data_IF_860427584666
#
_entry.id   IF_860427584666
#
_cell.length_a   1.000
_cell.length_b   1.000
_cell.length_c   1.000
_cell.angle_alpha   90.00
_cell.angle_beta   90.00
_cell.angle_gamma   90.00
#
_symmetry.space_group_name_H-M   'P 1'
#
loop_
_entity.id
_entity.type
_entity.pdbx_description
1 polymer ?
#
# COMPACT_ATOMS: atom_id res chain seq x y z
N UNK A 1 44.07 -34.35 2.53
CA UNK A 1 44.11 -34.56 1.71
C UNK A 1 43.30 -34.56 0.34
N UNK A 2 42.80 -34.55 -0.25
CA UNK A 2 42.06 -34.77 -1.17
C UNK A 2 41.57 -36.06 -1.45
N UNK A 3 40.62 -36.89 -0.87
CA UNK A 3 40.07 -38.36 -1.02
C UNK A 3 40.19 -38.49 -2.28
N UNK A 4 40.78 -39.42 -2.69
CA UNK A 4 40.40 -39.94 -4.19
C UNK A 4 39.28 -40.29 -4.76
N UNK A 5 38.32 -41.24 -3.96
CA UNK A 5 37.25 -42.15 -3.64
C UNK A 5 36.17 -40.64 -4.36
N UNK A 6 35.63 -40.89 -4.90
CA UNK A 6 34.25 -39.65 -4.87
C UNK A 6 33.24 -39.55 -4.11
N UNK A 7 32.79 -40.41 -3.65
CA UNK A 7 32.07 -41.28 -2.70
C UNK A 7 32.19 -40.49 -1.28
N UNK A 8 33.32 -41.16 -1.52
CA UNK A 8 34.43 -40.41 0.26
C UNK A 8 34.37 -39.44 0.61
N UNK A 9 34.79 -38.64 -0.95
CA UNK A 9 34.24 -36.73 -0.95
C UNK A 9 33.08 -36.32 -0.85
N UNK A 10 32.24 -36.95 -0.98
CA UNK A 10 30.68 -36.22 -0.78
C UNK A 10 30.56 -36.66 0.84
N UNK A 11 30.66 -37.44 0.99
CA UNK A 11 30.50 -37.97 2.74
C UNK A 11 31.09 -36.96 3.54
N UNK A 12 32.28 -37.10 3.12
CA UNK A 12 33.24 -35.85 4.50
C UNK A 12 32.51 -34.55 4.25
N UNK A 13 32.38 -33.91 2.97
CA UNK A 13 32.07 -33.09 2.69
C UNK A 13 30.73 -32.77 3.31
N UNK A 14 29.54 -33.54 3.31
CA UNK A 14 28.45 -33.39 4.02
C UNK A 14 28.74 -33.32 5.62
N UNK A 15 29.53 -34.07 6.20
CA UNK A 15 29.83 -34.13 7.29
C UNK A 15 30.81 -32.91 7.85
N UNK A 16 31.39 -32.31 7.13
CA UNK A 16 32.02 -31.25 6.66
C UNK A 16 30.80 -30.12 7.23
N UNK A 17 30.02 -29.74 6.05
CA UNK A 17 29.06 -28.62 6.07
C UNK A 17 28.18 -28.50 7.42
N UNK A 18 27.84 -30.04 7.92
CA UNK A 18 26.96 -30.36 8.84
C UNK A 18 27.55 -30.06 10.14
N UNK A 19 28.77 -30.30 10.91
CA UNK A 19 29.71 -29.28 11.24
C UNK A 19 29.66 -27.95 11.75
N UNK A 20 29.65 -27.45 10.59
CA UNK A 20 30.43 -26.00 10.14
C UNK A 20 29.22 -25.38 10.08
N UNK A 21 28.10 -25.77 10.12
CA UNK A 21 26.31 -25.00 10.13
C UNK A 21 26.19 -24.02 10.74
N UNK A 22 26.26 -24.10 11.88
CA UNK A 22 26.19 -23.25 12.75
C UNK A 22 27.01 -22.06 12.52
N UNK A 23 28.30 -22.30 12.45
CA UNK A 23 29.22 -20.79 12.40
C UNK A 23 28.83 -19.98 11.35
N UNK A 24 28.71 -21.06 10.24
CA UNK A 24 28.45 -20.40 8.65
C UNK A 24 27.05 -19.58 8.79
N UNK A 25 25.87 -20.34 9.06
CA UNK A 25 25.11 -19.30 9.65
C UNK A 25 25.57 -18.03 11.01
N UNK A 26 25.76 -18.26 11.84
CA UNK A 26 26.09 -17.06 12.82
C UNK A 26 27.21 -16.04 11.77
N UNK A 27 28.38 -15.92 10.47
CA UNK A 27 28.80 -15.40 10.05
C UNK A 27 27.58 -14.76 8.96
N UNK A 28 26.65 -15.51 8.22
CA UNK A 28 26.13 -15.44 7.34
C UNK A 28 24.89 -13.92 8.08
N UNK A 29 24.60 -14.26 9.43
CA UNK A 29 23.65 -13.12 10.08
C UNK A 29 24.35 -12.30 10.64
N UNK A 30 25.68 -11.80 10.93
CA UNK A 30 26.40 -11.04 11.25
C UNK A 30 27.00 -9.92 9.74
N UNK A 31 27.06 -10.66 8.99
CA UNK A 31 27.22 -10.03 7.83
C UNK A 31 25.60 -9.07 7.55
N UNK A 32 25.05 -10.23 7.51
CA UNK A 32 23.50 -8.88 7.36
C UNK A 32 22.93 -7.88 8.11
N UNK A 33 23.46 -7.99 9.35
CA UNK A 33 23.53 -7.00 10.75
C UNK A 33 24.42 -5.91 9.93
N UNK A 34 25.82 -6.23 9.78
CA UNK A 34 26.48 -4.95 9.15
C UNK A 34 25.90 -4.57 8.02
N UNK A 35 25.40 -5.44 6.85
CA UNK A 35 25.66 -4.59 5.22
C UNK A 35 24.16 -4.45 5.10
N UNK A 36 23.30 -3.81 5.90
CA UNK A 36 21.53 -3.49 5.51
C UNK A 36 21.28 -3.08 4.32
N UNK A 37 22.39 -2.14 3.85
CA UNK A 37 22.20 -1.98 2.51
C UNK A 37 22.32 -2.03 1.68
N UNK A 38 23.28 -3.15 1.07
CA UNK A 38 23.44 -3.98 0.77
C UNK A 38 22.64 -5.43 0.58
N UNK A 39 21.99 -5.51 1.37
CA UNK A 39 20.99 -6.49 1.02
C UNK A 39 19.48 -6.04 0.66
N UNK A 40 19.34 -4.62 0.91
CA UNK A 40 18.09 -4.39 0.54
C UNK A 40 18.45 -3.90 -1.36
N UNK A 41 19.57 -3.60 -1.60
CA UNK A 41 19.32 -3.49 -2.88
C UNK A 41 19.82 -4.92 -3.73
N UNK A 42 20.38 -6.01 -2.86
CA UNK A 42 20.41 -6.97 -3.35
C UNK A 42 18.32 -7.76 -3.71
N UNK A 43 18.00 -7.05 -2.67
CA UNK A 43 16.49 -7.70 -2.55
C UNK A 43 16.24 -7.11 -3.98
N UNK A 44 16.00 -5.71 -4.02
CA UNK A 44 15.68 -4.75 -4.59
C UNK A 44 15.62 -4.87 -6.25
N UNK A 45 17.35 -5.87 -6.32
CA UNK A 45 17.59 -6.19 -7.77
C UNK A 45 17.22 -7.71 -8.02
N UNK A 46 16.82 -8.69 -7.04
CA UNK A 46 16.17 -9.45 -7.45
C UNK A 46 14.74 -9.65 -7.45
N UNK A 47 14.37 -8.47 -6.67
CA UNK A 47 12.53 -8.08 -7.12
C UNK A 47 12.34 -7.67 -8.59
N UNK A 48 13.28 -6.59 -8.96
CA UNK A 48 13.18 -6.65 -10.11
C UNK A 48 13.07 -7.28 -10.83
N UNK A 49 14.32 -7.93 -10.92
CA UNK A 49 14.53 -9.41 -11.89
C UNK A 49 13.14 -10.68 -12.36
N UNK A 50 12.54 -11.06 -11.06
CA UNK A 50 12.09 -11.84 -10.74
C UNK A 50 10.50 -11.55 -10.24
N UNK A 51 9.67 -10.55 -10.75
CA UNK A 51 8.35 -9.88 -10.58
C UNK A 51 7.53 -11.06 -10.56
N UNK A 52 7.37 -11.90 -10.72
CA UNK A 52 6.30 -13.05 -10.79
C UNK A 52 6.58 -14.04 -10.23
N UNK A 53 8.00 -14.34 -9.40
CA UNK A 53 8.38 -14.82 -8.21
C UNK A 53 8.31 -14.30 -7.04
N UNK A 54 7.88 -12.69 -7.07
CA UNK A 54 7.63 -12.15 -5.84
C UNK A 54 5.70 -12.08 -5.57
N UNK A 55 5.38 -12.08 -6.85
CA UNK A 55 4.13 -12.10 -6.45
C UNK A 55 3.50 -13.50 -6.24
N UNK A 56 3.97 -14.41 -6.84
CA UNK A 56 3.55 -16.40 -6.49
C UNK A 56 3.87 -16.39 -4.94
N UNK A 57 4.98 -16.05 -4.30
CA UNK A 57 5.38 -15.91 -3.20
C UNK A 57 4.27 -15.26 -2.32
N UNK A 58 3.67 -14.26 -2.39
CA UNK A 58 3.10 -13.15 -2.17
C UNK A 58 1.72 -14.15 -1.68
N UNK A 59 1.16 -14.39 -3.25
CA UNK A 59 -0.50 -15.18 -3.05
C UNK A 59 -0.07 -16.95 -2.13
N UNK A 60 1.03 -17.53 -2.39
CA UNK A 60 0.95 -18.66 -1.73
C UNK A 60 1.61 -18.60 -0.26
N UNK A 61 1.85 -17.28 0.41
CA UNK A 61 1.94 -16.42 1.91
C UNK A 61 0.10 -16.62 2.18
N UNK A 62 -0.17 -15.81 1.38
CA UNK A 62 -1.54 -15.37 1.23
C UNK A 62 -2.64 -16.64 1.72
N UNK A 63 -2.60 -17.65 1.11
CA UNK A 63 -3.08 -19.20 0.58
C UNK A 63 -2.89 -19.78 2.61
N UNK A 64 -2.21 -19.59 2.91
CA UNK A 64 -1.32 -20.29 3.85
C UNK A 64 -1.63 -19.97 4.88
N UNK A 65 -1.70 -18.40 5.45
CA UNK A 65 -2.24 -17.70 6.28
C UNK A 65 -2.91 -16.31 5.98
N UNK A 66 -4.52 -16.86 6.18
CA UNK A 66 -5.58 -15.71 5.30
C UNK A 66 -5.67 -15.03 6.59
N UNK A 67 -5.71 -15.62 7.90
CA UNK A 67 -6.06 -14.50 8.82
C UNK A 67 -5.00 -13.56 9.22
N UNK A 68 -3.53 -13.84 8.84
CA UNK A 68 -2.88 -12.73 9.10
C UNK A 68 -2.54 -11.90 8.03
N UNK A 69 -3.03 -12.40 6.68
CA UNK A 69 -3.10 -11.60 5.66
C UNK A 69 -4.10 -10.38 5.90
N UNK A 70 -5.02 -11.08 6.36
CA UNK A 70 -6.24 -10.16 6.60
C UNK A 70 -6.07 -8.82 7.30
N UNK A 71 -5.45 -9.23 8.46
CA UNK A 71 -4.91 -8.80 9.61
C UNK A 71 -4.20 -7.53 9.31
N UNK A 72 -2.93 -7.64 8.30
CA UNK A 72 -1.80 -6.77 7.53
C UNK A 72 -2.63 -5.85 6.79
N UNK A 73 -4.01 -6.52 5.66
CA UNK A 73 -4.42 -5.71 4.98
C UNK A 73 -5.33 -4.45 5.86
N UNK A 74 -5.55 -5.21 7.17
CA UNK A 74 -7.13 -4.22 7.84
C UNK A 74 -5.94 -3.24 8.79
N UNK A 75 -4.76 -3.29 9.10
CA UNK A 75 -3.86 -2.38 9.50
C UNK A 75 -3.51 -1.36 8.61
N UNK A 76 -3.17 -2.12 7.37
CA UNK A 76 -2.63 -1.15 6.14
C UNK A 76 -3.99 -0.19 5.60
N UNK A 77 -4.80 -0.40 5.30
CA UNK A 77 -6.22 0.27 5.29
C UNK A 77 -6.23 1.50 6.56
N UNK A 78 -6.38 0.87 7.46
CA UNK A 78 -6.32 2.12 8.77
C UNK A 78 -5.33 2.96 8.52
N UNK A 79 -4.09 2.71 8.43
CA UNK A 79 -2.94 3.52 8.25
C UNK A 79 -2.98 4.63 7.29
N UNK A 80 -3.38 4.01 6.30
CA UNK A 80 -3.92 4.71 5.13
C UNK A 80 -4.87 5.20 4.68
N UNK A 81 -6.03 5.34 5.72
CA UNK A 81 -7.58 5.74 5.50
C UNK A 81 -7.47 6.81 4.31
N UNK A 82 -7.35 7.80 4.71
CA UNK A 82 -7.07 9.08 3.82
C UNK A 82 -6.56 8.46 2.78
N UNK A 83 -5.64 8.08 1.88
CA UNK A 83 -5.15 7.88 0.87
C UNK A 83 -6.65 7.20 -0.01
N UNK A 84 -6.96 5.96 0.72
CA UNK A 84 -8.08 4.73 0.45
C UNK A 84 -8.94 5.68 -0.19
N UNK A 85 -9.30 6.91 0.84
CA UNK A 85 -11.06 7.16 0.23
C UNK A 85 -10.39 8.56 -0.47
N UNK A 86 -9.76 8.88 -0.72
CA UNK A 86 -8.80 9.54 -2.16
C UNK A 86 -9.34 9.12 -3.62
N UNK A 87 -8.65 7.76 -3.32
CA UNK A 87 -8.64 6.66 -4.44
C UNK A 87 -9.94 6.50 -4.92
N UNK A 88 -10.94 6.11 -3.95
CA UNK A 88 -12.38 5.54 -3.83
C UNK A 88 -12.88 6.72 -5.06
N UNK A 89 -12.99 7.74 -4.29
CA UNK A 89 -13.38 9.44 -4.78
C UNK A 89 -13.24 9.56 -6.49
N UNK A 90 -11.89 8.84 -6.64
CA UNK A 90 -11.26 9.60 -7.91
C UNK A 90 -11.92 8.05 -8.93
N UNK A 91 -11.94 7.28 -8.47
CA UNK A 91 -12.70 5.73 -8.84
C UNK A 91 -13.80 6.16 -9.34
N UNK A 92 -14.87 6.76 -8.63
CA UNK A 92 -16.21 7.27 -8.81
C UNK A 92 -16.23 8.09 -9.83
N UNK A 93 -15.59 9.55 -9.89
CA UNK A 93 -15.54 10.48 -10.66
C UNK A 93 -14.87 9.78 -11.55
N UNK A 94 -13.91 9.00 -12.07
CA UNK A 94 -13.56 9.10 -13.48
C UNK A 94 -14.71 8.17 -13.90
N UNK A 95 -15.58 6.96 -13.39
CA UNK A 95 -16.77 6.19 -13.67
C UNK A 95 -17.76 7.23 -14.41
N UNK A 96 -17.93 8.37 -13.18
CA UNK A 96 -18.68 8.97 -13.66
C UNK A 96 -18.36 10.30 -14.82
N UNK A 97 -17.89 10.42 -15.79
CA UNK A 97 -16.57 10.72 -16.50
C UNK A 97 -16.33 12.54 -15.51
N UNK A 98 -16.49 12.61 -14.69
CA UNK A 98 -16.55 14.11 -13.61
C UNK A 98 -14.90 14.15 -13.55
N UNK A 99 -14.15 13.67 -14.09
CA UNK A 99 -12.89 13.64 -14.23
C UNK A 99 -12.07 14.77 -15.36
N UNK A 100 -11.55 15.92 -15.40
CA UNK A 100 -10.85 16.44 -16.12
C UNK A 100 -9.33 15.71 -16.81
N UNK A 101 -9.54 15.97 -18.05
CA UNK A 101 -8.18 15.29 -18.53
C UNK A 101 -7.15 16.50 -18.12
N UNK A 102 -7.21 17.67 -17.83
CA UNK A 102 -6.48 18.64 -17.44
C UNK A 102 -5.59 18.81 -15.94
N UNK A 103 -6.32 17.67 -15.30
CA UNK A 103 -5.94 17.25 -13.76
C UNK A 103 -4.34 17.20 -13.75
N UNK A 104 -3.59 17.99 -12.84
CA UNK A 104 -2.16 17.22 -13.31
C UNK A 104 -1.48 17.00 -11.36
N UNK A 105 -0.79 16.37 -11.19
CA UNK A 105 0.18 16.06 -10.42
C UNK A 105 -0.28 17.10 -8.85
N UNK A 106 -0.53 18.26 -9.06
CA UNK A 106 -0.38 19.63 -8.04
C UNK A 106 -1.84 19.28 -7.73
N UNK A 107 -3.03 18.65 -8.58
CA UNK A 107 -3.95 18.83 -7.91
C UNK A 107 -4.80 17.28 -7.59
N UNK A 108 -3.91 16.42 -7.97
CA UNK A 108 -4.23 15.13 -7.23
C UNK A 108 -3.32 15.23 -5.84
N UNK A 109 -2.34 16.28 -5.32
CA UNK A 109 -2.08 16.24 -4.47
C UNK A 109 -3.08 17.47 -3.15
N UNK A 110 -3.40 18.42 -4.00
CA UNK A 110 -4.43 19.26 -2.96
C UNK A 110 -5.80 18.08 -3.11
N UNK A 111 -5.91 17.44 -3.69
CA UNK A 111 -7.44 16.43 -3.60
C UNK A 111 -6.91 15.43 -2.20
N UNK A 112 -5.95 15.37 -2.30
CA UNK A 112 -4.92 14.58 -1.08
C UNK A 112 -5.40 15.20 0.08
N UNK A 113 -4.65 16.38 0.26
CA UNK A 113 -4.33 17.41 1.35
C UNK A 113 -5.92 17.41 1.93
N UNK A 114 -7.38 17.78 1.36
CA UNK A 114 -8.76 17.59 1.86
C UNK A 114 -8.80 16.59 2.81
N UNK A 115 -8.54 15.41 2.10
CA UNK A 115 -9.03 14.07 2.95
C UNK A 115 -8.11 13.74 4.02
N UNK A 116 -6.94 14.02 3.56
CA UNK A 116 -5.57 14.01 4.58
C UNK A 116 -6.77 14.72 6.29
N UNK A 117 -6.63 16.13 6.06
CA UNK A 117 -7.48 17.23 6.76
C UNK A 117 -8.79 16.35 7.58
N UNK A 118 -9.60 15.71 6.61
CA UNK A 118 -10.63 15.28 7.32
C UNK A 118 -10.39 13.77 8.14
N UNK A 119 -9.59 13.59 7.76
CA UNK A 119 -9.08 12.16 8.90
C UNK A 119 -7.67 12.74 10.16
N UNK A 120 -7.44 13.93 9.95
CA UNK A 120 -7.01 14.52 11.27
C UNK A 120 -8.36 15.14 12.36
N UNK A 121 -9.05 15.36 12.09
CA UNK A 121 -10.76 16.18 12.35
C UNK A 121 -11.30 14.85 13.18
N UNK A 122 -11.05 13.56 11.97
CA UNK A 122 -11.90 12.36 12.67
C UNK A 122 -10.80 11.48 14.28
N UNK A 123 -9.47 12.16 13.97
CA UNK A 123 -8.45 11.37 15.29
C UNK A 123 -8.89 12.42 16.37
N UNK A 124 -9.28 13.47 16.29
CA UNK A 124 -9.58 14.39 17.35
C UNK A 124 -11.27 14.23 17.93
N UNK A 125 -11.63 13.19 17.18
CA UNK A 125 -13.03 12.46 17.51
C UNK A 125 -14.16 13.65 16.86
N UNK A 126 -14.24 14.03 15.75
CA UNK A 126 -15.17 15.25 14.91
C UNK A 126 -15.55 13.90 13.81
N UNK A 127 -17.06 14.12 13.68
CA UNK A 127 -17.52 13.00 12.26
C UNK A 127 -17.54 14.67 11.17
N UNK A 128 -16.68 14.40 10.57
CA UNK A 128 -16.62 15.02 8.99
C UNK A 128 -16.39 14.78 8.02
N UNK A 129 -16.78 14.56 6.81
CA UNK A 129 -17.10 13.87 5.55
C UNK A 129 -16.17 14.96 4.28
N UNK A 130 -15.86 14.30 3.78
CA UNK A 130 -14.87 15.28 2.24
C UNK A 130 -16.88 15.15 1.38
N UNK A 131 -17.03 16.08 0.81
CA UNK A 131 -18.49 16.15 -0.40
C UNK A 131 -18.04 17.35 -1.53
N UNK A 132 -18.60 17.54 -2.28
CA UNK A 132 -18.96 17.82 -3.48
C UNK A 132 -19.27 19.46 -3.40
N UNK A 133 -18.83 20.08 -3.26
CA UNK A 133 -19.66 21.62 -3.41
C UNK A 133 -20.90 21.53 -4.27
N UNK A 134 -20.62 21.15 -5.42
CA UNK A 134 -21.70 20.88 -6.90
C UNK A 134 -21.73 18.96 -7.01
N UNK A 135 -22.66 18.42 -7.07
CA UNK A 135 -23.06 16.84 -6.48
C UNK A 135 -21.91 16.69 -8.04
N UNK A 136 -21.44 15.53 -7.74
CA UNK A 136 -21.08 14.80 -9.12
C UNK A 136 -22.42 14.31 -10.30
N UNK A 137 -23.31 13.96 -9.52
CA UNK A 137 -24.89 13.59 -9.74
C UNK A 137 -25.64 14.37 -9.46
N UNK A 138 -25.88 15.79 -9.53
CA UNK A 138 -26.85 16.37 -9.05
C UNK A 138 -28.07 16.41 -10.10
N UNK A 139 -29.36 16.56 -9.93
CA UNK A 139 -30.57 16.43 -10.32
C UNK A 139 -30.65 18.07 -11.23
N UNK A 140 -30.68 18.69 -11.36
CA UNK A 140 -30.06 19.84 -11.76
C UNK A 140 -28.70 20.34 -12.61
N UNK A 141 -27.45 20.09 -12.23
CA UNK A 141 -26.41 20.49 -11.78
C UNK A 141 -25.06 19.22 -11.55
N UNK A 142 -24.37 18.95 -12.46
CA UNK A 142 -23.18 17.79 -12.67
C UNK A 142 -21.70 18.69 -12.22
N UNK A 143 -21.20 18.22 -10.94
CA UNK A 143 -19.88 19.24 -11.19
C UNK A 143 -18.33 18.23 -11.03
N UNK A 144 -17.50 18.61 -10.93
CA UNK A 144 -16.53 18.18 -11.43
C UNK A 144 -15.94 17.32 -10.34
N UNK A 145 -14.80 16.51 -10.49
CA UNK A 145 -13.81 16.08 -9.44
C UNK A 145 -12.37 16.51 -9.52
N UNK A 146 -12.63 18.36 -8.84
CA UNK A 146 -11.73 19.18 -8.54
C UNK A 146 -11.46 19.31 -7.36
N UNK A 147 -10.39 20.07 -6.80
CA UNK A 147 -10.00 20.81 -6.00
C UNK A 147 -10.77 21.83 -5.04
N UNK A 148 -11.19 22.66 -5.75
CA UNK A 148 -12.15 23.39 -5.86
C UNK A 148 -13.51 23.24 -5.48
N UNK A 149 -13.93 22.08 -6.09
CA UNK A 149 -15.16 21.70 -5.54
C UNK A 149 -15.40 20.66 -4.65
N UNK A 150 -13.89 20.59 -3.39
CA UNK A 150 -14.52 19.98 -2.55
C UNK A 150 -14.28 20.81 -1.16
N UNK A 151 -15.59 20.24 -0.56
CA UNK A 151 -15.28 20.53 0.60
C UNK A 151 -15.14 19.73 1.98
N UNK A 152 -15.25 20.29 3.18
CA UNK A 152 -14.64 19.23 4.25
C UNK A 152 -16.26 19.96 5.34
N UNK A 153 -17.30 19.05 5.67
CA UNK A 153 -18.34 18.78 6.53
C UNK A 153 -18.55 18.28 7.03
N UNK A 154 -19.46 18.39 8.52
CA UNK A 154 -20.04 17.56 9.13
C UNK A 154 -20.65 16.44 8.83
N UNK A 155 -20.82 15.60 9.27
CA UNK A 155 -21.28 14.67 8.61
C UNK A 155 -23.03 14.46 8.76
N UNK A 156 -23.34 15.01 9.43
CA UNK A 156 -24.52 15.24 9.76
C UNK A 156 -25.65 16.70 8.80
N UNK A 157 -24.60 17.57 8.11
CA UNK A 157 -24.37 18.23 7.57
C UNK A 157 -25.09 18.08 5.89
N UNK A 158 -23.60 17.04 5.64
CA UNK A 158 -23.44 16.33 4.65
C UNK A 158 -24.91 15.52 4.27
N UNK A 159 -25.09 15.04 5.39
CA UNK A 159 -26.51 13.78 4.99
C UNK A 159 -27.76 14.76 4.50
N UNK A 160 -27.93 16.07 5.47
CA UNK A 160 -28.72 16.54 5.16
C UNK A 160 -28.97 17.15 3.20
N UNK A 161 -27.44 17.69 2.73
CA UNK A 161 -27.19 18.49 1.91
C UNK A 161 -27.56 17.29 0.36
N UNK A 162 -27.13 16.34 0.56
CA UNK A 162 -27.20 14.87 -0.32
C UNK A 162 -26.55 15.23 -1.58
N UNK A 163 -27.60 15.01 -2.96
CA UNK A 163 -27.16 15.50 -4.01
C UNK A 163 -27.47 16.92 -4.36
N UNK A 164 -27.93 18.11 -3.34
CA UNK A 164 -28.65 18.94 -3.48
C UNK A 164 -27.52 20.16 -4.22
N UNK A 165 -27.57 21.33 -4.70
CA UNK A 165 -26.29 22.21 -5.22
C UNK A 165 -27.55 23.21 -5.08
N UNK A 166 -27.05 24.44 -3.82
CA UNK A 166 -27.86 25.63 -3.54
C UNK A 166 -29.44 25.71 -3.42
N UNK A 167 -29.72 25.82 -2.25
CA UNK A 167 -30.53 26.79 -1.67
C UNK A 167 -29.78 27.72 -0.68
#
# INVERSE_FOLDING_TARGET
MPLKDPEARKAWQKAYAQRNREKAYQKVKEWRAENPDKLAEQHKRYAARYPEKMVAKVLAWKERTPEKAAEVSRKSRQKHAARVLANKAKYRAAKLQATPSWLNKGHWFEIGCVYLYRDALKRVGLDYHVDHVVPLQGKKVSGLHVPENLQVLPADRNRLKNNHYGE
#
